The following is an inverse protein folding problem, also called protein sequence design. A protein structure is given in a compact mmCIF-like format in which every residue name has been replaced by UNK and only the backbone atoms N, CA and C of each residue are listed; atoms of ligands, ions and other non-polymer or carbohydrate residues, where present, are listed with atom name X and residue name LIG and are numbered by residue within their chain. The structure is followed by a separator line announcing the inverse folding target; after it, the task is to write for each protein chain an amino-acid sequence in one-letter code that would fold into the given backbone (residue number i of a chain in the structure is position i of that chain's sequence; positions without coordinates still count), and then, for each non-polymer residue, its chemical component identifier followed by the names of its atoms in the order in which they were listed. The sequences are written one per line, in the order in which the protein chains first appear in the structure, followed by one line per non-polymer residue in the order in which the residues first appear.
data_IF_178423143185
#
_entry.id   IF_178423143185
#
_cell.length_a   1.000
_cell.length_b   1.000
_cell.length_c   1.000
_cell.angle_alpha   90.00
_cell.angle_beta   90.00
_cell.angle_gamma   90.00
#
_symmetry.space_group_name_H-M   'P 1'
#
loop_
_entity.id
_entity.type
_entity.pdbx_description
1 polymer ?
#
# COMPACT_ATOMS: atom_id res chain seq x y z
N UNK A 1 -20.80 5.89 -5.16
CA UNK A 1 -20.29 5.50 -3.63
C UNK A 1 -19.20 6.31 -3.89
N UNK A 2 -18.14 6.44 -4.47
CA UNK A 2 -16.88 7.40 -4.22
C UNK A 2 -17.44 8.71 -3.24
N UNK A 3 -18.21 10.03 -4.19
CA UNK A 3 -18.57 10.88 -3.41
C UNK A 3 -19.16 10.77 -1.99
N UNK A 4 -19.85 9.74 -2.22
CA UNK A 4 -20.84 9.42 -0.65
C UNK A 4 -19.53 9.61 0.53
N UNK A 5 -18.91 8.43 0.19
CA UNK A 5 -17.83 8.36 1.17
C UNK A 5 -16.98 9.52 1.16
N UNK A 6 -16.41 10.20 1.04
CA UNK A 6 -15.74 11.29 0.60
C UNK A 6 -16.39 12.17 1.48
N UNK A 7 -17.74 12.77 0.94
CA UNK A 7 -18.51 14.05 1.67
C UNK A 7 -18.63 13.30 3.71
N UNK A 8 -18.49 11.94 3.51
CA UNK A 8 -18.72 11.61 5.14
C UNK A 8 -17.20 11.51 5.97
N UNK A 9 -16.55 11.57 5.29
CA UNK A 9 -14.73 11.51 5.61
C UNK A 9 -14.29 13.32 5.51
N UNK A 10 -15.04 13.86 6.34
CA UNK A 10 -14.75 15.17 7.18
C UNK A 10 -14.01 15.43 7.94
N UNK A 11 -12.71 16.74 7.54
CA UNK A 11 -11.76 16.86 8.48
C UNK A 11 -12.09 18.07 9.10
N UNK A 12 -12.08 17.68 10.77
CA UNK A 12 -12.40 18.99 11.36
C UNK A 12 -11.73 20.40 11.28
N UNK A 13 -10.59 20.59 10.69
CA UNK A 13 -9.34 21.49 10.10
C UNK A 13 -9.29 21.27 8.51
N UNK A 14 -10.25 22.62 7.92
CA UNK A 14 -9.69 22.31 6.67
C UNK A 14 -8.87 22.95 6.53
N UNK A 15 -7.35 22.63 5.35
CA UNK A 15 -6.09 22.99 5.08
C UNK A 15 -6.73 24.28 4.37
N UNK A 16 -6.32 25.31 4.91
CA UNK A 16 -5.97 26.64 4.07
C UNK A 16 -5.89 26.17 2.59
N UNK A 17 -4.60 25.53 2.32
CA UNK A 17 -4.11 25.42 0.61
C UNK A 17 -4.61 24.75 0.20
N UNK A 18 -5.18 22.89 0.80
CA UNK A 18 -6.13 22.25 -0.29
C UNK A 18 -7.49 22.27 0.77
N UNK A 19 -8.67 23.01 -0.30
CA UNK A 19 -9.73 22.92 0.80
C UNK A 19 -10.95 21.91 0.24
N UNK A 20 -10.00 21.14 -0.80
CA UNK A 20 -10.56 19.79 -1.21
C UNK A 20 -9.77 18.47 -0.20
N UNK A 21 -9.10 18.94 0.21
CA UNK A 21 -8.30 17.78 1.22
C UNK A 21 -9.19 16.57 2.13
N UNK A 22 -9.15 15.59 1.82
CA UNK A 22 -9.39 14.36 2.75
C UNK A 22 -8.98 13.64 2.90
N UNK A 23 -8.73 13.19 4.31
CA UNK A 23 -7.72 12.59 4.81
C UNK A 23 -7.88 11.41 4.76
N UNK A 24 -6.86 10.70 4.37
CA UNK A 24 -6.69 9.23 4.03
C UNK A 24 -7.14 7.96 5.04
N UNK A 25 -7.43 8.30 6.41
CA UNK A 25 -7.63 7.60 7.34
C UNK A 25 -8.91 7.94 7.75
N UNK A 26 -9.94 8.65 7.37
CA UNK A 26 -10.82 9.32 7.75
C UNK A 26 -11.37 8.68 6.26
N UNK A 27 -10.98 8.71 4.81
CA UNK A 27 -11.82 8.44 4.13
C UNK A 27 -12.05 6.28 4.04
N UNK A 28 -10.89 5.80 4.68
CA UNK A 28 -10.66 4.31 4.82
C UNK A 28 -11.81 3.64 5.90
N UNK A 29 -11.99 4.40 7.08
CA UNK A 29 -12.93 4.20 8.00
C UNK A 29 -14.44 4.36 7.54
N UNK A 30 -14.53 5.42 6.64
CA UNK A 30 -15.95 5.53 6.16
C UNK A 30 -16.37 4.50 4.88
N UNK A 31 -15.28 4.52 3.96
CA UNK A 31 -15.19 3.09 3.43
C UNK A 31 -15.66 1.69 4.09
N UNK A 32 -14.91 1.66 4.89
CA UNK A 32 -15.09 0.27 5.79
C UNK A 32 -16.43 0.32 6.96
N UNK A 33 -17.22 1.14 6.78
CA UNK A 33 -18.26 1.50 7.52
C UNK A 33 -19.33 1.33 6.45
N UNK A 34 -19.22 1.63 6.02
CA UNK A 34 -19.87 1.34 4.56
C UNK A 34 -19.87 0.08 3.57
N UNK A 35 -18.96 -0.84 3.88
CA UNK A 35 -19.08 -2.14 3.47
C UNK A 35 -19.47 -2.88 4.72
N UNK A 36 -19.73 -2.75 6.03
CA UNK A 36 -20.21 -2.88 6.75
C UNK A 36 -21.63 -3.13 6.72
N UNK A 37 -21.89 -1.76 6.35
CA UNK A 37 -23.41 -1.43 6.53
C UNK A 37 -23.97 -1.78 5.16
N UNK A 38 -23.68 -2.37 4.02
CA UNK A 38 -24.34 -3.28 2.97
C UNK A 38 -24.33 -4.31 2.63
N UNK A 39 -23.87 -4.98 4.39
CA UNK A 39 -24.20 -6.55 4.38
C UNK A 39 -22.86 -7.55 3.62
N UNK A 40 -22.38 -6.86 2.53
CA UNK A 40 -21.50 -7.61 1.57
C UNK A 40 -20.13 -7.44 2.08
N UNK A 41 -19.65 -7.68 2.92
CA UNK A 41 -18.69 -7.68 3.05
C UNK A 41 -17.45 -8.80 2.83
N UNK A 42 -16.67 -8.74 1.68
CA UNK A 42 -15.59 -9.72 1.55
C UNK A 42 -14.26 -9.22 1.95
N UNK A 43 -13.41 -10.37 2.92
CA UNK A 43 -12.31 -10.25 3.50
C UNK A 43 -10.97 -10.14 2.49
N UNK A 44 -10.04 -9.30 2.26
CA UNK A 44 -8.76 -9.92 1.58
C UNK A 44 -7.66 -9.26 2.35
N UNK A 45 -6.54 -9.89 1.82
CA UNK A 45 -5.11 -9.68 2.21
C UNK A 45 -4.18 -9.20 1.25
N UNK A 46 -3.67 -8.06 1.77
CA UNK A 46 -2.87 -7.46 0.48
C UNK A 46 -1.27 -7.58 1.73
N UNK A 47 -0.37 -8.12 0.14
CA UNK A 47 1.07 -9.34 0.56
C UNK A 47 1.65 -7.97 0.19
N UNK A 48 2.87 -7.26 0.55
CA UNK A 48 3.87 -6.96 0.06
C UNK A 48 5.32 -7.06 0.19
N UNK A 49 6.13 -7.99 -0.78
CA UNK A 49 7.07 -8.72 -0.97
C UNK A 49 8.49 -8.28 -1.33
N UNK A 50 9.65 -7.88 -0.13
CA UNK A 50 10.61 -7.64 -0.65
C UNK A 50 11.43 -9.16 -1.08
N UNK A 51 11.57 -9.93 -0.63
CA UNK A 51 11.99 -11.32 -1.05
C UNK A 51 11.33 -12.29 -0.38
N UNK A 52 11.55 -13.46 -1.04
CA UNK A 52 10.06 -14.36 0.04
C UNK A 52 10.39 -15.06 1.48
N UNK A 53 11.69 -14.22 1.67
CA UNK A 53 11.57 -14.63 3.45
C UNK A 53 11.63 -13.03 3.94
N UNK A 54 10.77 -11.73 3.38
CA UNK A 54 10.46 -10.77 3.86
C UNK A 54 9.21 -10.34 3.22
N UNK A 55 7.99 -10.14 4.22
CA UNK A 55 6.64 -10.34 3.59
C UNK A 55 5.96 -9.12 4.55
N UNK A 56 5.20 -8.52 3.86
CA UNK A 56 4.33 -7.33 4.86
C UNK A 56 3.44 -7.80 4.47
N UNK A 57 2.55 -8.20 5.56
CA UNK A 57 0.90 -8.01 5.08
C UNK A 57 -0.38 -7.29 6.10
N UNK A 58 -1.36 -7.11 5.20
CA UNK A 58 -2.32 -6.24 6.15
C UNK A 58 -4.15 -6.78 5.43
N UNK A 59 -4.83 -7.33 6.47
CA UNK A 59 -6.24 -7.67 6.29
C UNK A 59 -7.17 -6.23 6.39
N UNK A 60 -7.31 -6.44 5.27
CA UNK A 60 -8.86 -5.60 5.03
C UNK A 60 -10.21 -6.34 4.35
N UNK A 61 -11.41 -5.37 4.21
CA UNK A 61 -12.94 -5.82 4.04
C UNK A 61 -12.72 -5.09 2.32
N UNK A 62 -13.76 -5.40 1.44
CA UNK A 62 -14.17 -4.51 0.30
C UNK A 62 -15.51 -5.26 0.01
N UNK A 63 -16.26 -4.70 -0.47
CA UNK A 63 -17.91 -4.97 -0.95
C UNK A 63 -17.66 -5.97 -1.74
N UNK A 64 -18.86 -6.93 -1.75
CA UNK A 64 -18.65 -8.66 -2.25
C UNK A 64 -19.53 -7.74 -3.55
N UNK A 65 -19.09 -9.18 -4.80
CA UNK A 65 -20.02 -8.70 -5.26
C UNK A 65 -20.83 -7.16 -5.94
N UNK A 66 -19.59 -6.16 -6.05
CA UNK A 66 -20.14 -4.78 -6.09
C UNK A 66 -20.68 -4.36 -7.27
N UNK A 67 -21.27 -3.50 -7.03
CA UNK A 67 -22.14 -2.58 -8.38
C UNK A 67 -20.54 -1.65 -8.81
N UNK A 68 -20.66 -1.07 -9.82
CA UNK A 68 -19.45 -0.44 -10.61
C UNK A 68 -19.07 0.74 -9.79
N UNK A 69 -19.88 1.46 -9.13
CA UNK A 69 -19.54 2.04 -7.78
C UNK A 69 -18.98 1.86 -6.91
N UNK A 70 -19.85 0.70 -6.36
CA UNK A 70 -18.62 0.18 -5.45
C UNK A 70 -17.18 -0.78 -5.67
N UNK A 71 -17.17 -0.88 -7.15
CA UNK A 71 -15.96 -0.96 -7.78
C UNK A 71 -14.77 -0.42 -7.24
N UNK A 72 -15.63 1.17 -7.77
CA UNK A 72 -14.43 2.03 -7.96
C UNK A 72 -14.06 2.62 -6.66
N UNK A 73 -14.91 2.39 -5.28
CA UNK A 73 -14.91 2.65 -4.13
C UNK A 73 -13.86 1.54 -3.32
N UNK A 74 -13.93 -0.12 -3.72
CA UNK A 74 -12.69 -0.77 -3.73
C UNK A 74 -11.34 -1.02 -4.20
N UNK A 75 -11.21 -0.46 -5.25
CA UNK A 75 -10.12 0.17 -5.89
C UNK A 75 -9.31 1.18 -5.39
N UNK A 76 -9.93 2.79 -5.14
CA UNK A 76 -9.71 3.48 -4.44
C UNK A 76 -9.11 3.20 -2.99
N UNK A 77 -9.80 2.28 -2.28
CA UNK A 77 -9.46 1.65 -1.47
C UNK A 77 -8.31 0.91 -1.20
N UNK A 78 -8.55 -0.03 -1.84
CA UNK A 78 -7.22 -0.98 -1.84
C UNK A 78 -5.99 -0.44 -2.29
N UNK A 79 -6.45 0.43 -3.69
CA UNK A 79 -4.92 0.69 -4.38
C UNK A 79 -4.22 2.11 -3.33
N UNK A 80 -4.79 2.85 -2.42
CA UNK A 80 -4.18 3.95 -1.45
C UNK A 80 -4.07 2.83 -0.62
N UNK A 81 -4.07 1.70 -0.05
CA UNK A 81 -3.46 0.66 1.27
C UNK A 81 -1.96 0.41 0.61
N UNK A 82 -2.49 -0.46 -0.87
CA UNK A 82 -0.96 -0.85 -1.99
C UNK A 82 0.18 0.18 -1.61
N UNK A 83 -0.55 1.38 -2.16
CA UNK A 83 0.81 2.47 -2.24
C UNK A 83 0.92 3.09 -0.59
N UNK A 84 -0.09 3.19 0.34
CA UNK A 84 1.14 3.19 1.79
C UNK A 84 2.01 2.30 2.05
N UNK A 85 1.55 1.31 1.91
CA UNK A 85 2.58 0.18 1.98
C UNK A 85 3.85 -0.28 1.67
N UNK A 86 4.06 0.31 -0.31
CA UNK A 86 5.10 0.59 -1.06
C UNK A 86 6.31 1.46 -0.26
N UNK A 87 5.58 2.35 -0.02
CA UNK A 87 6.13 3.76 0.73
C UNK A 87 6.77 3.58 2.09
N UNK A 88 5.84 3.09 2.83
CA UNK A 88 6.41 2.65 4.44
C UNK A 88 7.13 1.43 4.43
N UNK A 89 6.90 0.18 3.92
CA UNK A 89 7.29 -1.28 4.11
C UNK A 89 8.27 -1.47 2.77
N UNK A 90 8.20 -1.20 1.63
CA UNK A 90 8.77 -1.13 0.18
C UNK A 90 8.64 -2.74 -0.18
N UNK A 91 8.59 -3.03 -1.35
CA UNK A 91 8.40 -4.48 -2.31
C UNK A 91 8.20 -4.10 -3.60
N UNK A 92 8.23 -5.18 -4.36
CA UNK A 92 8.37 -5.30 -5.70
C UNK A 92 7.03 -6.07 -6.04
N UNK A 93 6.93 -7.06 -5.44
CA UNK A 93 5.81 -8.17 -6.01
C UNK A 93 4.41 -7.98 -5.08
N UNK A 94 3.39 -7.90 -5.15
CA UNK A 94 2.34 -7.20 -4.55
C UNK A 94 1.27 -8.45 -4.67
N UNK A 95 0.42 -8.81 -3.34
CA UNK A 95 -0.50 -9.91 -4.19
C UNK A 95 -1.98 -9.52 -3.36
N UNK A 96 -2.69 -9.72 -3.80
CA UNK A 96 -4.41 -9.02 -3.45
C UNK A 96 -4.98 -11.04 -3.20
N UNK A 97 -4.83 -10.85 -2.13
CA UNK A 97 -5.53 -12.50 -1.95
C UNK A 97 -6.87 -12.45 -1.72
N UNK A 98 -7.81 -13.26 -2.05
CA UNK A 98 -9.42 -12.95 -1.82
C UNK A 98 -10.03 -12.26 -2.76
N UNK A 99 -9.31 -11.44 -3.68
CA UNK A 99 -10.11 -10.33 -4.84
C UNK A 99 -8.98 -10.74 -6.04
N UNK A 100 -9.24 -11.44 -7.17
CA UNK A 100 -8.72 -11.34 -8.53
C UNK A 100 -8.78 -10.59 -9.15
N UNK A 101 -10.73 -9.59 -9.26
CA UNK A 101 -11.15 -8.74 -10.16
C UNK A 101 -10.31 -7.65 -9.24
N UNK A 102 -10.26 -6.75 -8.69
CA UNK A 102 -9.53 -5.73 -7.89
C UNK A 102 -8.01 -5.84 -7.83
N UNK A 103 -7.30 -7.40 -8.43
CA UNK A 103 -5.99 -7.43 -8.32
C UNK A 103 -5.43 -6.90 -10.04
N UNK A 104 -6.29 -7.63 -10.76
CA UNK A 104 -6.39 -7.05 -12.07
C UNK A 104 -6.44 -5.54 -12.34
N UNK A 105 -7.47 -4.75 -11.65
CA UNK A 105 -7.70 -3.64 -11.79
C UNK A 105 -6.37 -3.24 -11.54
N UNK A 106 -5.51 -3.40 -10.35
CA UNK A 106 -4.15 -2.79 -9.36
C UNK A 106 -3.16 -3.07 -10.75
N UNK A 107 -2.97 -4.42 -11.30
CA UNK A 107 -2.17 -4.52 -12.03
C UNK A 107 -2.32 -3.37 -13.22
N UNK A 108 -3.06 -3.18 -13.75
CA UNK A 108 -3.36 -1.99 -15.00
C UNK A 108 -2.76 -0.58 -14.25
N UNK A 109 -3.10 0.01 -13.05
CA UNK A 109 -3.07 1.00 -12.57
C UNK A 109 -1.78 0.96 -11.85
N UNK A 110 -0.69 -0.47 -11.77
CA UNK A 110 0.62 -0.30 -11.45
C UNK A 110 1.43 -0.63 -12.57
N UNK A 111 1.29 -0.02 -13.66
CA UNK A 111 1.88 -0.64 -14.88
C UNK A 111 2.98 0.38 -15.57
N UNK A 112 3.61 0.45 -16.44
CA UNK A 112 4.65 1.56 -17.17
C UNK A 112 3.57 2.44 -18.20
N UNK A 113 2.31 2.15 -18.36
CA UNK A 113 1.42 3.29 -18.64
C UNK A 113 0.52 3.55 -17.65
N UNK A 114 0.31 2.77 -16.79
CA UNK A 114 -0.94 3.19 -15.45
C UNK A 114 -0.77 4.37 -14.51
N UNK A 115 -1.53 4.73 -13.86
CA UNK A 115 -1.72 6.31 -13.17
C UNK A 115 -0.58 6.07 -12.19
N UNK A 116 -0.14 4.93 -11.98
CA UNK A 116 1.24 4.58 -10.85
C UNK A 116 2.22 4.23 -11.40
N UNK A 117 2.43 4.70 -12.82
CA UNK A 117 3.85 4.42 -13.75
C UNK A 117 4.83 4.30 -12.50
N UNK A 118 5.47 5.98 -11.97
CA UNK A 118 6.29 6.49 -11.34
C UNK A 118 6.42 5.35 -10.03
N UNK A 119 5.30 4.93 -9.38
CA UNK A 119 5.40 3.80 -8.56
C UNK A 119 6.36 2.61 -9.10
N UNK A 120 5.45 2.04 -10.13
CA UNK A 120 5.87 1.08 -10.60
C UNK A 120 7.41 0.65 -11.04
N UNK A 121 7.43 2.17 -12.18
CA UNK A 121 9.08 1.90 -12.24
C UNK A 121 10.20 2.16 -11.13
N UNK A 122 9.67 2.81 -9.85
CA UNK A 122 10.69 2.66 -8.73
C UNK A 122 10.87 1.61 -7.93
N UNK A 123 9.93 1.12 -8.09
CA UNK A 123 9.84 -0.48 -7.17
C UNK A 123 10.59 -1.04 -7.93
N UNK A 124 10.30 -1.60 -9.24
CA UNK A 124 10.89 -1.94 -10.14
C UNK A 124 12.61 -1.96 -10.21
N UNK A 125 12.69 -0.55 -9.87
CA UNK A 125 14.40 -0.32 -9.97
C UNK A 125 14.74 -0.61 -8.75
N UNK A 126 14.50 -0.27 -7.26
CA UNK A 126 14.88 -0.40 -5.98
C UNK A 126 15.06 -1.78 -5.82
N UNK A 127 14.55 -2.58 -6.49
CA UNK A 127 14.29 -3.90 -5.73
C UNK A 127 14.89 -5.24 -7.21
N UNK A 128 15.52 -4.20 -8.05
CA UNK A 128 15.91 -5.27 -9.33
C UNK A 128 14.99 -6.16 -10.19
N UNK A 129 13.87 -5.67 -9.65
CA UNK A 129 12.67 -6.86 -10.33
C UNK A 129 11.48 -6.37 -10.74
N UNK A 130 11.22 -6.60 -11.81
CA UNK A 130 9.56 -6.22 -12.86
C UNK A 130 8.86 -6.22 -11.68
N UNK A 131 8.18 -5.02 -11.01
CA UNK A 131 7.27 -4.66 -10.13
C UNK A 131 5.76 -5.41 -11.15
N UNK A 132 5.39 -6.27 -10.06
CA UNK A 132 3.68 -6.86 -10.37
C UNK A 132 3.00 -6.88 -9.67
N UNK A 133 1.58 -6.92 -9.84
CA UNK A 133 0.24 -7.46 -8.79
C UNK A 133 0.13 -8.37 -9.18
N UNK A 134 -0.54 -9.88 -7.88
CA UNK A 134 -0.86 -11.02 -8.55
C UNK A 134 -1.88 -11.43 -8.02
N UNK A 135 -2.60 -12.17 -7.64
CA UNK A 135 -3.95 -12.74 -7.40
C UNK A 135 -3.71 -14.11 -6.58
N UNK A 136 -4.66 -14.23 -5.40
CA UNK A 136 -4.53 -16.01 -5.21
C UNK A 136 -5.63 -16.12 -4.44
N UNK A 137 -5.96 -17.25 -3.91
CA UNK A 137 -7.12 -17.76 -3.21
C UNK A 137 -6.93 -17.02 -1.81
N UNK A 138 -8.27 -16.40 -0.89
CA UNK A 138 -7.78 -15.97 0.76
C UNK A 138 -6.15 -16.92 1.22
N UNK A 139 -6.98 -17.83 1.69
CA UNK A 139 -6.35 -19.46 2.40
C UNK A 139 -4.77 -19.53 1.88
N UNK A 140 -4.50 -19.06 0.42
CA UNK A 140 -3.52 -19.36 -0.23
C UNK A 140 -2.68 -17.85 0.47
N UNK A 141 -2.78 -16.79 1.18
CA UNK A 141 -2.50 -15.71 1.13
C UNK A 141 -1.13 -15.89 1.62
N UNK A 142 0.44 -14.87 1.35
CA UNK A 142 1.67 -15.04 1.37
C UNK A 142 1.31 -13.97 2.72
N UNK A 143 1.94 -15.36 3.72
CA UNK A 143 2.31 -15.04 5.56
C UNK A 143 3.33 -14.07 5.48
N UNK A 144 2.84 -13.48 6.59
CA UNK A 144 3.82 -12.09 6.86
C UNK A 144 5.48 -13.09 7.58
N UNK A 145 6.56 -11.92 7.08
CA UNK A 145 7.26 -12.72 7.73
C UNK A 145 8.29 -10.81 7.96
N UNK A 146 8.44 -10.85 8.64
CA UNK A 146 9.88 -9.12 8.81
C UNK A 146 10.73 -9.53 9.92
N UNK A 147 11.65 -9.96 9.11
CA UNK A 147 12.97 -10.40 9.56
C UNK A 147 13.75 -8.78 10.32
N UNK A 148 14.05 -9.16 11.61
CA UNK A 148 14.93 -8.08 12.29
C UNK A 148 16.19 -8.29 12.19
N UNK A 149 17.10 -7.36 11.77
CA UNK A 149 18.66 -7.57 12.13
C UNK A 149 19.09 -6.61 13.25
N UNK A 150 19.59 -6.97 14.75
CA UNK A 150 20.11 -6.26 15.32
C UNK A 150 21.00 -5.27 15.03
N UNK A 151 21.31 -4.05 15.19
CA UNK A 151 22.24 -3.11 14.71
C UNK A 151 23.29 -3.10 15.11
N UNK A 152 23.50 -4.01 15.90
CA UNK A 152 24.82 -4.39 16.54
C UNK A 152 25.64 -3.43 18.05
N UNK A 153 25.54 -2.24 17.71
CA UNK A 153 26.02 -0.93 18.65
C UNK A 153 26.74 -1.15 19.34
N UNK A 154 27.87 -1.94 18.12
CA UNK A 154 29.58 -1.39 18.38
C UNK A 154 30.01 0.07 19.04
N UNK A 155 30.18 0.07 19.84
CA UNK A 155 30.60 2.13 20.38
C UNK A 155 32.14 1.46 20.42
N UNK A 156 32.27 0.86 20.60
CA UNK A 156 33.85 0.90 21.42
C UNK A 156 35.36 1.08 19.87
N UNK A 157 34.95 1.34 18.88
CA UNK A 157 35.67 1.68 17.75
C UNK A 157 35.39 2.97 16.76
N UNK A 158 36.15 3.10 16.03
CA UNK A 158 36.43 4.16 15.47
C UNK A 158 34.93 3.88 14.44
N UNK A 159 33.77 4.81 13.76
CA UNK A 159 32.64 4.85 13.17
C UNK A 159 32.61 5.76 11.94
N UNK A 160 32.02 5.47 10.93
CA UNK A 160 32.09 6.36 9.71
C UNK A 160 30.52 5.85 9.86
N UNK A 161 29.46 7.10 9.48
CA UNK A 161 27.98 7.47 9.45
C UNK A 161 28.10 7.96 7.97
N UNK A 162 27.25 6.97 7.04
CA UNK A 162 26.83 7.57 5.63
C UNK A 162 25.14 7.84 5.80
N UNK A 163 25.23 9.07 5.24
CA UNK A 163 23.88 9.41 4.79
C UNK A 163 23.90 9.82 3.62
N UNK A 164 22.86 8.74 2.80
CA UNK A 164 22.85 8.64 1.40
C UNK A 164 21.45 9.34 0.98
N UNK A 165 21.52 10.69 0.51
CA UNK A 165 20.16 10.98 0.15
C UNK A 165 20.44 10.92 -1.48
N UNK A 166 19.58 11.33 -1.99
CA UNK A 166 18.93 11.33 -3.53
C UNK A 166 19.62 12.37 -4.36
N UNK A 167 20.20 13.62 -3.35
CA UNK A 167 21.20 14.29 -4.26
C UNK A 167 22.37 14.62 -3.72
N UNK A 168 22.62 13.88 -2.70
CA UNK A 168 23.92 13.96 -1.59
C UNK A 168 24.19 13.42 -0.49
N UNK A 169 25.80 13.12 -0.87
CA UNK A 169 26.29 12.04 0.48
C UNK A 169 27.02 12.94 1.63
N UNK A 170 26.30 12.26 2.66
CA UNK A 170 27.34 13.02 3.79
C UNK A 170 27.90 11.64 4.45
N UNK A 171 28.73 12.76 5.25
CA UNK A 171 30.05 11.25 5.94
C UNK A 171 30.26 11.82 6.73
N UNK A 172 30.02 11.30 8.16
CA UNK A 172 31.11 11.65 9.53
C UNK A 172 31.58 10.50 10.09
N UNK A 173 32.81 10.78 10.68
CA UNK A 173 33.79 10.09 11.61
C UNK A 173 33.73 10.33 12.60
N UNK A 174 34.14 9.64 13.67
CA UNK A 174 34.03 9.73 14.84
C UNK A 174 34.78 8.50 15.71
#
# INVERSE_FOLDING_TARGET
MLQAITKRAVCAMVPCLDKDFVPAVLWDREFRKAVKASGKSRKIIIAVERTPESVSTFETVVFADPTEEERAANIRHVERLVKGMLWMRGGWKITIAGDAVVAADLAKIYSSSGERAFDYEMMSRIYSNTMRIDSCAYEAAPKAVEPTKPLGRHLEGCRIGFDLGGSDRKCAAL
#
